data_IF_487191635492
#
_entry.id   IF_487191635492
#
_cell.length_a   1.000
_cell.length_b   1.000
_cell.length_c   1.000
_cell.angle_alpha   90.00
_cell.angle_beta   90.00
_cell.angle_gamma   90.00
#
_symmetry.space_group_name_H-M   'P 1'
#
loop_
_entity.id
_entity.type
_entity.pdbx_description
1 polymer ?
#
# COMPACT_ATOMS: atom_id res chain seq x y z
N UNK A 1 -0.04 64.79 11.59
CA UNK A 1 1.37 63.89 12.20
C UNK A 1 0.93 64.05 13.75
N UNK A 2 0.70 62.92 14.23
CA UNK A 2 1.66 62.04 14.25
C UNK A 2 1.25 60.78 13.77
N UNK A 3 1.80 59.64 13.43
CA UNK A 3 1.72 58.57 13.19
C UNK A 3 0.70 57.35 14.43
N UNK A 4 0.08 56.81 14.09
CA UNK A 4 -0.37 55.51 14.08
C UNK A 4 0.55 54.29 14.36
N UNK A 5 0.82 53.22 15.07
CA UNK A 5 1.18 52.10 15.56
C UNK A 5 0.75 51.27 14.66
N UNK A 6 1.05 50.29 13.55
CA UNK A 6 0.91 48.69 13.13
C UNK A 6 0.86 47.86 14.05
N UNK A 7 0.26 46.61 14.18
CA UNK A 7 0.45 45.35 14.37
C UNK A 7 -0.20 45.17 15.66
N UNK A 8 -0.66 43.78 15.44
CA UNK A 8 0.02 42.52 15.67
C UNK A 8 -1.69 41.31 15.62
N UNK A 9 -1.30 40.69 14.95
CA UNK A 9 -2.44 39.77 14.80
C UNK A 9 -2.39 38.73 16.06
N UNK A 10 -3.71 38.90 17.03
CA UNK A 10 -3.88 37.83 17.98
C UNK A 10 -4.54 36.55 17.44
N UNK A 11 -3.87 35.71 17.45
CA UNK A 11 -4.38 34.56 16.94
C UNK A 11 -4.82 33.63 18.48
N UNK A 12 -6.03 33.79 18.76
CA UNK A 12 -6.89 33.13 19.92
C UNK A 12 -6.35 31.60 19.69
N UNK A 13 -5.64 31.45 20.53
CA UNK A 13 -5.54 29.72 21.59
C UNK A 13 -7.06 29.14 21.65
N UNK A 14 -7.53 28.39 20.78
CA UNK A 14 -9.00 27.20 21.34
C UNK A 14 -8.17 26.29 21.86
N UNK A 15 -8.83 25.75 22.69
CA UNK A 15 -9.15 24.59 23.27
C UNK A 15 -9.16 23.11 22.30
N UNK A 16 -8.37 22.12 22.37
CA UNK A 16 -9.35 20.90 21.69
C UNK A 16 -10.28 20.54 22.55
N UNK A 17 -11.64 20.57 21.54
CA UNK A 17 -12.53 19.67 21.36
C UNK A 17 -12.82 18.97 19.87
N UNK A 18 -12.35 17.43 20.17
CA UNK A 18 -11.65 16.64 19.14
C UNK A 18 -12.19 16.48 17.94
N UNK A 19 -13.41 16.86 17.97
CA UNK A 19 -14.01 16.77 16.46
C UNK A 19 -14.44 17.84 15.42
N UNK A 20 -14.32 19.36 15.66
CA UNK A 20 -14.01 20.48 14.92
C UNK A 20 -13.15 20.43 14.39
N UNK A 21 -11.43 20.17 14.29
CA UNK A 21 -10.48 20.75 14.11
C UNK A 21 -10.30 19.62 12.83
N UNK A 22 -10.48 17.93 12.64
CA UNK A 22 -10.26 17.31 11.56
C UNK A 22 -11.51 17.43 10.29
N UNK A 23 -12.84 17.72 10.74
CA UNK A 23 -13.73 18.18 10.10
C UNK A 23 -13.62 19.63 9.13
N UNK A 24 -12.68 20.78 9.57
CA UNK A 24 -12.45 21.47 9.04
C UNK A 24 -11.48 21.50 8.29
N UNK A 25 -10.17 21.10 8.62
CA UNK A 25 -9.21 20.41 7.66
C UNK A 25 -9.63 20.01 6.12
N UNK A 26 -10.47 18.80 6.61
CA UNK A 26 -11.15 18.11 5.39
C UNK A 26 -11.43 18.94 4.48
N UNK A 27 -12.21 20.24 4.77
CA UNK A 27 -13.16 21.44 3.98
C UNK A 27 -12.47 22.27 3.49
N UNK A 28 -11.25 22.21 4.26
CA UNK A 28 -9.58 23.11 3.44
C UNK A 28 -9.55 22.41 2.40
N UNK A 29 -9.15 21.29 2.57
CA UNK A 29 -8.29 20.29 1.83
C UNK A 29 -9.65 20.11 0.77
N UNK A 30 -10.58 20.07 0.38
CA UNK A 30 -11.57 20.30 -0.26
C UNK A 30 -11.75 21.34 -1.27
N UNK A 31 -11.57 22.69 -0.47
CA UNK A 31 -11.18 23.74 -1.22
C UNK A 31 -10.14 23.99 -1.73
N UNK A 32 -8.76 23.34 -1.64
CA UNK A 32 -8.11 23.57 -2.59
C UNK A 32 -7.67 22.58 -3.75
N UNK A 33 -8.53 21.43 -3.30
CA UNK A 33 -8.79 20.42 -4.77
C UNK A 33 -10.02 21.01 -5.77
N UNK A 34 -10.56 21.94 -5.29
CA UNK A 34 -11.37 22.86 -6.37
C UNK A 34 -10.99 23.89 -6.67
N UNK A 35 -9.94 24.79 -5.94
CA UNK A 35 -9.16 25.33 -6.90
C UNK A 35 -8.49 25.09 -7.77
N UNK A 36 -7.49 23.89 -7.48
CA UNK A 36 -6.68 23.36 -8.45
C UNK A 36 -8.09 22.83 -9.09
N UNK A 37 -8.80 21.79 -9.41
CA UNK A 37 -9.72 21.85 -10.18
C UNK A 37 -10.43 23.07 -11.71
N UNK A 38 -10.53 23.61 -11.15
CA UNK A 38 -10.92 25.00 -11.60
C UNK A 38 -9.64 25.83 -12.32
N UNK A 39 -8.57 25.96 -11.80
CA UNK A 39 -7.35 26.12 -12.56
C UNK A 39 -6.88 25.60 -13.55
N UNK A 40 -7.27 24.06 -13.69
CA UNK A 40 -6.72 23.00 -13.93
C UNK A 40 -8.10 23.33 -15.78
N UNK A 41 -9.27 23.21 -15.36
CA UNK A 41 -9.84 23.35 -16.49
C UNK A 41 -10.00 24.60 -17.18
N UNK A 42 -9.43 25.63 -17.13
CA UNK A 42 -9.50 26.95 -17.63
C UNK A 42 -7.73 27.18 -18.52
N UNK A 43 -6.93 25.89 -17.87
CA UNK A 43 -5.36 25.90 -18.41
C UNK A 43 -5.12 26.02 -19.70
N UNK A 44 -4.10 26.99 -20.11
CA UNK A 44 -4.19 26.86 -21.51
C UNK A 44 -2.99 25.96 -21.59
N UNK A 45 -1.67 26.16 -20.28
CA UNK A 45 -0.37 25.46 -20.48
C UNK A 45 -0.38 24.06 -19.79
N UNK A 46 0.65 22.92 -20.59
CA UNK A 46 0.89 22.28 -19.08
C UNK A 46 1.67 23.33 -17.94
N UNK A 47 2.20 24.04 -18.35
CA UNK A 47 2.88 24.83 -17.08
C UNK A 47 1.78 25.24 -15.66
N UNK A 48 0.79 25.64 -16.08
CA UNK A 48 -0.22 26.41 -15.34
C UNK A 48 -0.90 24.86 -15.13
N UNK A 49 -1.11 24.17 -15.40
CA UNK A 49 -1.58 22.57 -14.82
C UNK A 49 -0.46 22.20 -13.96
N UNK A 50 0.76 21.77 -14.25
CA UNK A 50 1.43 22.29 -13.20
C UNK A 50 1.21 22.78 -11.74
N UNK A 51 1.39 23.98 -11.99
CA UNK A 51 1.40 25.01 -10.84
C UNK A 51 -0.15 24.76 -9.61
N UNK A 52 -0.98 24.25 -10.61
CA UNK A 52 -1.90 24.19 -10.25
C UNK A 52 -2.18 22.70 -9.32
N UNK A 53 -1.47 21.35 -9.64
CA UNK A 53 -1.25 20.70 -8.89
C UNK A 53 -0.27 21.03 -7.67
N UNK A 54 0.74 21.52 -7.95
CA UNK A 54 1.71 21.96 -7.28
C UNK A 54 1.02 22.48 -5.65
N UNK A 55 -0.20 23.65 -6.20
CA UNK A 55 -0.72 23.75 -5.01
C UNK A 55 -1.52 23.10 -4.50
N UNK A 56 -1.76 22.06 -4.49
CA UNK A 56 -2.20 20.85 -3.01
C UNK A 56 -1.09 20.26 -3.29
N UNK A 57 0.07 19.66 -4.05
CA UNK A 57 1.14 18.81 -3.23
C UNK A 57 2.18 19.38 -2.45
N UNK A 58 2.47 20.59 -2.46
CA UNK A 58 3.04 20.68 -1.35
C UNK A 58 2.47 21.14 0.19
N UNK A 59 1.08 21.11 0.01
CA UNK A 59 0.78 21.00 1.11
C UNK A 59 0.60 19.06 2.25
N UNK A 60 0.87 18.47 0.86
CA UNK A 60 0.87 17.04 1.60
C UNK A 60 2.46 16.51 1.40
N UNK A 61 3.45 16.91 0.75
CA UNK A 61 4.74 16.48 0.48
C UNK A 61 5.51 17.64 0.52
N UNK A 62 7.19 16.98 0.91
CA UNK A 62 8.13 17.55 1.09
C UNK A 62 8.32 17.50 -0.65
N UNK A 63 7.80 18.75 -1.30
CA UNK A 63 7.89 18.80 -2.94
C UNK A 63 9.39 19.68 -3.12
N UNK A 64 10.16 19.68 -3.92
CA UNK A 64 11.62 20.25 -4.45
C UNK A 64 10.83 21.27 -5.21
N UNK A 65 10.19 22.45 -4.91
CA UNK A 65 9.41 23.39 -5.53
C UNK A 65 10.51 24.16 -6.42
N UNK A 66 11.88 24.19 -6.41
CA UNK A 66 13.14 24.58 -6.74
C UNK A 66 13.19 23.59 -8.41
N UNK A 67 13.23 22.18 -8.14
CA UNK A 67 13.14 21.71 -9.60
C UNK A 67 12.55 21.53 -10.58
N UNK A 68 11.03 21.96 -9.87
CA UNK A 68 9.72 22.03 -10.21
C UNK A 68 9.71 23.22 -11.27
N UNK A 69 9.95 24.21 -10.51
CA UNK A 69 10.22 26.02 -11.01
C UNK A 69 11.50 25.86 -11.84
N UNK A 70 12.34 25.19 -12.34
CA UNK A 70 13.44 25.15 -13.10
C UNK A 70 13.10 24.52 -14.50
N UNK A 71 11.82 23.75 -14.52
CA UNK A 71 10.92 23.94 -15.43
C UNK A 71 9.99 24.36 -16.38
N UNK A 72 9.59 25.44 -16.05
CA UNK A 72 8.67 26.24 -16.24
C UNK A 72 8.76 27.89 -16.45
N UNK A 73 8.09 28.21 -17.42
CA UNK A 73 8.51 29.82 -17.89
C UNK A 73 7.85 31.11 -16.81
N UNK A 74 8.15 31.66 -16.73
CA UNK A 74 8.20 32.99 -16.16
C UNK A 74 6.09 33.29 -16.84
N UNK A 75 5.35 33.69 -16.12
CA UNK A 75 5.05 34.13 -15.08
C UNK A 75 5.40 32.58 -13.37
N UNK A 76 5.50 32.02 -14.27
CA UNK A 76 4.74 30.60 -13.69
C UNK A 76 5.48 30.38 -12.61
N UNK A 77 6.89 30.40 -13.10
CA UNK A 77 8.53 30.03 -11.78
C UNK A 77 8.04 30.77 -10.55
N UNK A 78 8.26 31.90 -11.04
CA UNK A 78 7.61 32.99 -9.90
C UNK A 78 6.88 32.66 -8.66
N UNK A 79 5.86 32.39 -9.21
CA UNK A 79 4.35 31.41 -8.32
C UNK A 79 5.01 30.15 -7.06
N UNK A 80 5.51 29.37 -8.11
CA UNK A 80 5.26 28.50 -7.22
C UNK A 80 7.21 27.99 -6.44
N UNK A 81 7.95 29.41 -6.27
CA UNK A 81 9.25 29.86 -5.60
C UNK A 81 8.36 30.56 -4.32
N UNK A 82 7.41 30.74 -4.31
CA UNK A 82 6.99 31.45 -2.95
C UNK A 82 6.42 30.06 -1.93
N UNK A 83 8.04 29.85 -1.37
CA UNK A 83 7.76 28.36 -0.47
C UNK A 83 6.55 28.43 0.91
N UNK A 84 5.95 27.48 0.59
CA UNK A 84 5.10 27.42 1.59
C UNK A 84 5.26 26.29 2.90
N UNK A 85 6.08 26.88 3.94
CA UNK A 85 7.34 26.01 4.53
C UNK A 85 6.20 25.44 5.83
N UNK A 86 5.25 24.19 5.86
CA UNK A 86 4.84 23.57 6.96
C UNK A 86 5.67 21.97 7.34
N UNK A 87 5.52 22.67 9.37
CA UNK A 87 6.12 21.73 10.02
C UNK A 87 5.83 20.03 9.90
N UNK A 88 6.43 19.49 9.86
CA UNK A 88 5.69 17.48 9.69
C UNK A 88 4.67 17.37 9.98
N UNK A 89 4.45 18.10 11.38
CA UNK A 89 2.83 17.58 11.89
C UNK A 89 1.59 18.75 11.35
N UNK A 90 1.69 19.60 10.77
CA UNK A 90 0.65 20.33 10.35
C UNK A 90 0.72 19.75 9.02
N UNK A 91 1.92 19.08 8.51
CA UNK A 91 1.58 18.75 6.83
C UNK A 91 0.81 16.37 6.71
N UNK A 92 1.13 16.24 8.08
CA UNK A 92 0.87 15.11 8.25
C UNK A 92 -0.79 14.81 9.11
N UNK A 93 -1.12 16.55 9.40
CA UNK A 93 -2.84 16.76 9.12
C UNK A 93 -3.54 17.01 8.08
N UNK A 94 -2.63 17.40 7.20
CA UNK A 94 -3.14 18.24 6.19
C UNK A 94 -3.17 16.41 4.86
N UNK A 95 -2.08 15.43 5.12
CA UNK A 95 -2.33 14.09 4.52
C UNK A 95 -3.25 13.44 5.11
N UNK A 96 -3.86 13.38 6.58
CA UNK A 96 -4.94 12.87 6.97
C UNK A 96 -6.10 13.10 6.49
N UNK A 97 -6.57 14.48 6.74
CA UNK A 97 -8.12 14.95 6.07
C UNK A 97 -7.90 14.48 4.47
N UNK A 98 -6.48 14.94 3.88
CA UNK A 98 -7.03 14.81 2.35
C UNK A 98 -7.02 13.44 1.95
N UNK A 99 -6.54 12.31 2.63
CA UNK A 99 -6.60 10.90 2.07
C UNK A 99 -7.85 10.57 2.82
N UNK A 100 -7.82 10.53 4.02
CA UNK A 100 -8.98 9.88 4.13
C UNK A 100 -9.96 10.32 4.07
N UNK A 101 -10.47 11.59 3.95
CA UNK A 101 -11.51 12.19 3.44
C UNK A 101 -11.66 12.64 2.12
N UNK A 102 -13.03 13.30 1.37
CA UNK A 102 -13.29 13.34 0.43
C UNK A 102 -12.61 13.96 -0.97
N UNK A 103 -11.22 14.65 -0.48
CA UNK A 103 -10.79 15.24 -0.65
C UNK A 103 -9.51 14.55 -1.83
N UNK A 104 -8.82 13.53 -1.91
CA UNK A 104 -8.16 12.68 -2.42
C UNK A 104 -9.02 11.76 -3.76
N UNK A 105 -10.21 10.99 -2.87
CA UNK A 105 -10.88 10.48 -4.03
C UNK A 105 -11.52 11.49 -5.16
N UNK A 106 -11.98 12.91 -5.09
CA UNK A 106 -12.38 13.66 -6.20
C UNK A 106 -10.84 13.86 -7.00
N UNK A 107 -9.48 14.33 -6.17
CA UNK A 107 -8.42 14.78 -7.00
C UNK A 107 -8.22 14.02 -7.56
N UNK A 108 -7.94 12.48 -7.28
CA UNK A 108 -7.80 11.59 -8.35
C UNK A 108 -8.54 10.82 -9.35
N UNK A 109 -9.85 11.38 -9.24
CA UNK A 109 -10.60 11.20 -10.60
C UNK A 109 -9.96 12.85 -11.56
N UNK A 110 -9.80 13.88 -11.34
CA UNK A 110 -9.12 14.63 -11.88
C UNK A 110 -7.72 14.26 -12.53
N UNK A 111 -7.08 14.11 -11.05
CA UNK A 111 -5.47 13.40 -12.11
C UNK A 111 -5.89 12.42 -12.96
N UNK A 112 -6.89 11.55 -12.85
CA UNK A 112 -6.46 10.19 -13.81
C UNK A 112 -7.51 10.89 -15.01
N UNK A 113 -8.57 11.83 -14.71
CA UNK A 113 -9.48 11.79 -15.98
C UNK A 113 -9.22 12.84 -16.63
N UNK A 114 -8.88 14.07 -16.15
CA UNK A 114 -8.22 15.11 -16.74
C UNK A 114 -7.06 15.54 -17.21
N UNK A 115 -6.35 15.11 -16.54
CA UNK A 115 -4.82 15.45 -16.15
C UNK A 115 -3.80 14.43 -17.04
N UNK A 116 -4.37 12.91 -16.88
CA UNK A 116 -3.86 12.16 -17.68
C UNK A 116 -4.09 12.07 -19.14
N UNK A 117 -5.57 12.21 -19.25
CA UNK A 117 -5.65 12.38 -20.54
C UNK A 117 -5.28 13.45 -21.93
N UNK A 118 -4.83 14.84 -21.14
CA UNK A 118 -4.70 16.32 -21.84
C UNK A 118 -3.86 16.42 -21.89
N UNK A 119 -2.95 16.44 -20.77
CA UNK A 119 -1.89 17.24 -20.32
C UNK A 119 -0.12 16.33 -19.66
N UNK A 120 -0.31 14.98 -19.69
CA UNK A 120 0.59 14.40 -18.37
C UNK A 120 1.50 14.23 -19.15
N UNK A 121 1.59 14.11 -21.35
CA UNK A 121 2.52 13.59 -21.84
C UNK A 121 2.98 15.09 -22.26
N UNK A 122 2.86 16.34 -21.78
CA UNK A 122 3.63 17.37 -22.14
C UNK A 122 4.10 17.85 -20.51
N UNK A 123 4.33 17.09 -19.67
CA UNK A 123 4.98 17.30 -18.55
C UNK A 123 5.91 16.36 -18.55
N UNK A 124 7.25 17.53 -18.21
CA UNK A 124 8.74 16.78 -17.81
C UNK A 124 8.79 15.53 -16.89
N UNK A 125 9.34 14.89 -17.01
CA UNK A 125 9.33 13.46 -16.63
C UNK A 125 9.42 13.91 -15.12
N UNK A 126 10.50 14.74 -14.46
CA UNK A 126 11.16 15.03 -13.03
C UNK A 126 9.83 15.59 -12.27
N UNK A 127 9.13 16.37 -12.95
CA UNK A 127 8.12 17.12 -12.48
C UNK A 127 6.74 16.16 -12.30
N UNK A 128 6.34 15.69 -12.92
CA UNK A 128 5.71 14.56 -13.05
C UNK A 128 6.00 14.09 -11.59
N UNK A 129 7.23 12.96 -11.57
CA UNK A 129 7.50 12.03 -10.29
C UNK A 129 7.26 13.01 -9.18
N UNK A 130 7.29 14.39 -9.42
CA UNK A 130 7.27 15.34 -8.14
C UNK A 130 5.81 15.89 -7.80
N UNK A 131 5.23 15.99 -8.53
CA UNK A 131 4.11 16.39 -8.49
C UNK A 131 2.69 16.06 -8.49
N UNK A 132 2.77 14.75 -9.38
CA UNK A 132 1.70 14.21 -10.17
C UNK A 132 1.75 12.69 -9.58
N UNK A 133 2.76 12.08 -9.52
CA UNK A 133 2.95 10.61 -9.33
C UNK A 133 2.93 10.55 -7.87
N UNK A 134 3.40 11.55 -6.75
CA UNK A 134 3.52 11.63 -5.65
C UNK A 134 1.97 11.60 -4.85
N UNK A 135 1.06 11.97 -5.26
CA UNK A 135 -0.16 11.59 -5.16
C UNK A 135 -0.63 9.96 -4.66
N UNK A 136 -0.09 9.52 -5.77
CA UNK A 136 -0.09 7.77 -5.48
C UNK A 136 0.57 7.40 -5.09
N UNK A 137 2.18 7.72 -5.13
CA UNK A 137 3.40 7.10 -4.67
C UNK A 137 3.64 6.89 -3.43
N UNK A 138 3.29 8.27 -2.91
CA UNK A 138 3.41 9.33 -1.32
C UNK A 138 2.38 8.94 -0.53
N UNK A 139 1.26 8.81 -1.38
CA UNK A 139 -0.03 8.34 -0.18
C UNK A 139 -0.24 6.82 0.26
N UNK A 140 -1.21 7.02 1.37
CA UNK A 140 -1.79 5.39 1.90
C UNK A 140 -1.76 4.41 1.03
N UNK A 141 -1.23 3.70 0.43
CA UNK A 141 -1.42 2.24 -0.72
C UNK A 141 -2.75 1.68 -0.38
N UNK A 142 -3.31 1.52 0.61
CA UNK A 142 -4.80 1.19 1.20
C UNK A 142 -6.00 2.10 0.13
N UNK A 143 -5.80 3.62 -0.14
CA UNK A 143 -6.27 4.54 -0.44
C UNK A 143 -5.84 4.48 -1.86
N UNK A 144 -4.89 4.40 -2.09
CA UNK A 144 -4.48 4.64 -3.44
C UNK A 144 -4.72 3.35 -4.47
N UNK A 145 -5.23 1.81 -3.80
CA UNK A 145 -5.40 0.72 -4.45
C UNK A 145 -7.46 1.08 -4.67
N UNK A 146 -7.81 1.68 -4.07
CA UNK A 146 -9.40 2.19 -4.00
C UNK A 146 -10.02 3.02 -4.79
N UNK A 147 -8.77 4.11 -5.53
CA UNK A 147 -8.70 4.75 -6.52
C UNK A 147 -8.65 4.41 -7.57
N UNK A 148 -7.62 3.49 -7.99
CA UNK A 148 -6.90 2.68 -9.11
C UNK A 148 -7.58 1.48 -9.88
N UNK A 149 -7.83 0.79 -8.93
CA UNK A 149 -8.22 -0.29 -9.32
C UNK A 149 -9.75 -0.50 -10.02
N UNK A 150 -10.93 0.27 -9.28
CA UNK A 150 -11.58 0.39 -10.23
C UNK A 150 -11.95 1.40 -11.41
N UNK A 151 -10.88 2.19 -11.01
CA UNK A 151 -11.11 3.05 -12.42
C UNK A 151 -10.28 2.10 -13.79
N UNK A 152 -9.65 0.94 -13.58
CA UNK A 152 -9.44 0.19 -14.40
C UNK A 152 -10.72 -0.36 -15.47
N UNK A 153 -11.88 -0.37 -15.00
CA UNK A 153 -13.23 -0.84 -15.02
C UNK A 153 -13.36 0.02 -15.41
N UNK A 154 -13.52 1.35 -15.70
CA UNK A 154 -14.31 2.36 -16.08
C UNK A 154 -14.19 2.58 -18.05
N UNK A 155 -15.56 2.28 -18.25
CA UNK A 155 -15.90 2.72 -19.70
C UNK A 155 -15.40 4.18 -20.48
N UNK A 156 -14.04 4.76 -21.16
CA UNK A 156 -14.34 5.74 -21.65
C UNK A 156 -15.20 6.22 -22.81
N UNK A 157 -15.42 7.36 -23.18
CA UNK A 157 -16.64 7.28 -24.44
C UNK A 157 -15.62 7.21 -25.86
N UNK A 158 -14.10 7.06 -25.66
CA UNK A 158 -13.61 6.91 -27.06
C UNK A 158 -12.31 6.11 -26.44
N UNK A 159 -12.09 4.96 -27.68
CA UNK A 159 -11.19 3.66 -27.51
C UNK A 159 -9.54 4.02 -27.00
N UNK A 160 -9.39 5.62 -27.51
CA UNK A 160 -7.77 5.91 -28.23
C UNK A 160 -7.93 6.61 -26.72
N UNK A 161 -8.45 7.58 -25.73
CA UNK A 161 -8.84 8.39 -24.54
C UNK A 161 -8.64 7.12 -23.75
N UNK A 162 -9.51 5.63 -23.72
CA UNK A 162 -9.25 4.64 -22.74
C UNK A 162 -8.04 4.42 -22.58
N UNK A 163 -7.35 3.75 -23.78
CA UNK A 163 -6.30 3.33 -23.89
C UNK A 163 -5.08 4.41 -23.50
N UNK A 164 -4.88 5.54 -23.05
CA UNK A 164 -4.23 6.64 -22.58
C UNK A 164 -4.49 6.25 -21.26
N UNK A 165 -6.05 6.62 -20.31
CA UNK A 165 -6.07 6.74 -19.06
C UNK A 165 -5.63 4.97 -18.42
N UNK A 166 -6.16 3.93 -19.13
CA UNK A 166 -5.78 2.75 -18.86
C UNK A 166 -3.95 2.31 -18.49
N UNK A 167 -3.34 3.07 -19.71
CA UNK A 167 -1.54 3.28 -19.72
C UNK A 167 -1.28 3.51 -18.65
N UNK A 168 -1.96 4.75 -18.05
CA UNK A 168 -1.67 5.49 -16.81
C UNK A 168 -1.79 5.12 -15.66
N UNK A 169 -3.06 4.01 -15.83
CA UNK A 169 -3.34 3.43 -14.33
C UNK A 169 -2.24 2.09 -14.05
N UNK A 170 -2.33 1.79 -15.51
CA UNK A 170 -1.45 0.69 -15.45
C UNK A 170 0.28 0.96 -14.61
N UNK A 171 0.54 2.29 -15.56
CA UNK A 171 1.91 2.47 -14.66
C UNK A 171 1.90 3.40 -13.40
N UNK A 172 0.74 3.25 -12.87
CA UNK A 172 0.54 3.68 -11.64
C UNK A 172 0.35 2.97 -10.41
N UNK A 173 -0.14 1.71 -10.84
CA UNK A 173 -0.56 0.63 -10.32
C UNK A 173 1.03 -0.47 -9.98
N UNK A 174 2.21 0.01 -11.11
CA UNK A 174 3.28 -1.00 -10.96
C UNK A 174 4.14 -0.21 -10.36
N UNK A 175 4.18 1.45 -10.24
CA UNK A 175 5.04 1.74 -9.43
C UNK A 175 4.64 2.15 -7.79
N UNK A 176 3.10 2.46 -7.63
CA UNK A 176 2.75 2.60 -6.45
C UNK A 176 3.15 0.78 -5.17
N UNK A 177 2.79 -0.43 -6.22
CA UNK A 177 2.39 -1.72 -5.90
C UNK A 177 4.12 -2.59 -5.67
N UNK A 178 4.53 -2.44 -6.76
CA UNK A 178 5.65 -3.19 -7.09
C UNK A 178 6.97 -2.49 -6.85
N UNK A 179 6.91 -1.25 -8.03
CA UNK A 179 8.30 -0.41 -7.05
C UNK A 179 8.77 0.28 -6.03
N UNK A 180 7.63 0.99 -5.55
CA UNK A 180 7.61 1.22 -4.29
C UNK A 180 7.21 0.31 -3.27
N UNK A 181 6.87 -1.07 -3.43
CA UNK A 181 6.67 -1.95 -2.25
C UNK A 181 5.82 -1.70 -1.53
N UNK A 182 4.56 -1.32 -2.62
CA UNK A 182 2.84 -0.76 -1.91
C UNK A 182 2.47 -2.10 -0.86
N UNK A 183 2.62 -2.92 -1.33
CA UNK A 183 1.94 -4.27 -0.80
C UNK A 183 2.58 -4.35 1.17
N UNK A 184 3.78 -4.52 1.05
CA UNK A 184 4.87 -4.40 2.34
C UNK A 184 3.97 -2.97 3.17
N UNK A 185 3.76 -2.35 2.57
CA UNK A 185 3.37 -0.93 3.17
C UNK A 185 1.84 -0.56 3.39
N UNK A 186 0.97 -1.33 2.84
CA UNK A 186 -0.35 -1.81 3.45
C UNK A 186 -0.36 -2.85 4.38
N UNK A 187 0.59 -4.59 4.48
CA UNK A 187 1.07 -4.41 5.99
C UNK A 187 1.55 -3.54 6.87
N UNK A 188 2.08 -2.75 6.60
CA UNK A 188 2.84 -2.01 7.91
C UNK A 188 1.41 -0.75 8.63
N UNK A 189 0.64 -0.36 7.71
CA UNK A 189 -0.69 0.28 7.83
C UNK A 189 -1.30 -0.44 8.52
N UNK A 190 -1.54 -1.89 8.39
CA UNK A 190 -2.62 -2.75 9.28
C UNK A 190 -1.88 -2.85 10.76
N UNK A 191 -0.50 -2.75 10.90
CA UNK A 191 0.26 -3.08 12.37
C UNK A 191 -0.20 -1.41 12.87
N UNK A 192 -0.09 -0.26 12.32
CA UNK A 192 -0.24 0.65 12.93
C UNK A 192 -2.04 1.22 13.25
N UNK A 193 -2.76 0.67 12.40
CA UNK A 193 -4.23 0.91 12.76
C UNK A 193 -5.13 -0.01 14.20
N UNK A 194 -3.84 -0.72 14.72
CA UNK A 194 -4.54 -1.72 15.87
C UNK A 194 -3.93 -0.69 16.87
N UNK A 195 -3.35 0.34 17.09
CA UNK A 195 -2.82 1.40 18.40
C UNK A 195 -4.43 1.92 19.19
N UNK A 196 -5.49 2.16 18.79
CA UNK A 196 -6.31 3.11 18.22
C UNK A 196 -7.83 2.08 18.61
N UNK A 197 -7.85 1.04 19.12
CA UNK A 197 -9.29 0.36 19.20
C UNK A 197 -9.15 -1.02 19.54
N UNK A 198 -9.76 -1.57 21.08
CA UNK A 198 -9.82 -2.54 21.68
C UNK A 198 -9.94 -3.83 20.62
N UNK A 199 -9.49 -4.82 21.29
CA UNK A 199 -9.48 -6.11 21.64
C UNK A 199 -9.71 -6.79 20.53
N UNK A 200 -10.92 -6.93 19.51
CA UNK A 200 -11.71 -7.56 18.43
C UNK A 200 -11.73 -6.98 17.53
N UNK A 201 -11.42 -7.57 15.98
CA UNK A 201 -11.44 -6.72 14.59
C UNK A 201 -13.11 -7.05 14.57
N UNK A 202 -13.49 -5.78 14.60
CA UNK A 202 -14.76 -4.73 14.11
C UNK A 202 -15.12 -5.68 12.75
N UNK A 203 -16.56 -5.93 12.65
CA UNK A 203 -16.43 -6.40 11.24
C UNK A 203 -16.13 -5.43 9.99
N UNK A 204 -16.33 -4.12 10.38
CA UNK A 204 -16.16 -3.13 9.38
C UNK A 204 -14.84 -3.33 8.66
N UNK A 205 -13.83 -3.71 9.75
CA UNK A 205 -12.70 -3.63 9.18
C UNK A 205 -12.05 -5.30 8.67
N UNK A 206 -12.86 -6.11 9.14
CA UNK A 206 -12.90 -7.47 8.44
C UNK A 206 -13.04 -6.92 7.04
N UNK A 207 -14.27 -6.20 6.28
CA UNK A 207 -14.63 -6.30 5.24
C UNK A 207 -14.20 -5.65 4.63
N UNK A 208 -13.33 -4.42 5.23
CA UNK A 208 -12.17 -3.54 4.20
C UNK A 208 -10.96 -4.14 4.09
N UNK A 209 -10.39 -5.28 5.04
CA UNK A 209 -9.43 -5.79 4.63
C UNK A 209 -9.57 -7.06 3.34
N UNK A 210 -10.64 -7.81 3.58
CA UNK A 210 -11.72 -8.45 2.51
C UNK A 210 -11.32 -7.98 1.16
N UNK A 211 -12.27 -6.43 1.10
CA UNK A 211 -12.09 -5.82 -0.26
C UNK A 211 -10.70 -5.15 -0.38
N UNK A 212 -10.11 -4.89 0.38
CA UNK A 212 -7.92 -4.31 -0.53
C UNK A 212 -8.13 -6.00 -0.56
N UNK A 213 -8.21 -6.70 -0.04
CA UNK A 213 -7.70 -7.87 -0.96
C UNK A 213 -7.42 -8.36 -1.96
N UNK A 214 -9.05 -8.18 -2.17
CA UNK A 214 -10.09 -8.40 -3.64
C UNK A 214 -9.63 -7.37 -4.41
N UNK A 215 -9.42 -6.46 -4.23
CA UNK A 215 -9.14 -5.44 -5.11
C UNK A 215 -7.45 -5.84 -5.97
N UNK A 216 -6.73 -6.01 -4.75
CA UNK A 216 -5.26 -6.39 -4.83
C UNK A 216 -4.94 -7.76 -6.22
N UNK A 217 -6.09 -8.50 -5.82
CA UNK A 217 -6.15 -9.99 -6.70
C UNK A 217 -6.51 -9.92 -7.71
N UNK A 218 -7.63 -9.07 -7.96
CA UNK A 218 -7.74 -8.41 -9.27
C UNK A 218 -7.50 -8.00 -10.04
N UNK A 219 -6.23 -7.38 -10.11
CA UNK A 219 -5.39 -6.58 -10.83
C UNK A 219 -5.00 -6.91 -12.00
N UNK A 220 -4.35 -8.48 -11.59
CA UNK A 220 -4.01 -8.65 -13.37
C UNK A 220 -5.15 -9.37 -14.36
N UNK A 221 -6.73 -9.63 -13.79
CA UNK A 221 -7.35 -9.93 -14.25
C UNK A 221 -8.27 -8.36 -15.08
N UNK A 222 -7.58 -7.45 -14.55
CA UNK A 222 -8.21 -6.23 -14.91
C UNK A 222 -7.21 -5.25 -16.15
N UNK A 223 -6.11 -5.45 -15.66
CA UNK A 223 -4.75 -4.93 -16.91
C UNK A 223 -5.46 -5.63 -18.23
N UNK A 224 -5.14 -4.65 -19.14
CA UNK A 224 -5.77 -4.94 -20.28
C UNK A 224 -4.94 -5.70 -21.35
N UNK A 225 -4.94 -6.46 -22.48
CA UNK A 225 -4.59 -7.55 -23.15
C UNK A 225 -3.54 -6.88 -23.55
N UNK A 226 -2.02 -6.78 -23.47
CA UNK A 226 -1.34 -5.93 -24.08
C UNK A 226 -0.22 -5.27 -22.84
N UNK A 227 -1.04 -5.18 -21.85
CA UNK A 227 -0.68 -4.33 -20.58
C UNK A 227 0.81 -4.76 -20.33
N UNK A 228 1.77 -3.90 -19.56
CA UNK A 228 2.82 -4.38 -18.80
C UNK A 228 3.31 -5.83 -18.20
N UNK A 229 3.87 -6.56 -18.97
CA UNK A 229 4.27 -8.13 -18.33
C UNK A 229 4.66 -8.11 -17.00
N UNK A 230 4.73 -6.91 -16.27
CA UNK A 230 4.85 -6.95 -14.43
C UNK A 230 3.34 -6.80 -14.21
N UNK A 231 2.52 -7.10 -14.79
CA UNK A 231 0.91 -6.80 -14.72
C UNK A 231 0.79 -8.60 -14.84
N UNK A 232 0.92 -9.04 -15.31
CA UNK A 232 0.54 -10.33 -15.84
C UNK A 232 0.51 -11.28 -14.64
N UNK A 233 -0.99 -12.13 -14.10
CA UNK A 233 -0.97 -12.91 -13.16
C UNK A 233 0.44 -13.61 -12.35
N UNK A 234 1.46 -13.94 -13.57
CA UNK A 234 2.95 -14.52 -13.10
C UNK A 234 4.23 -13.54 -12.69
N UNK A 235 4.01 -12.86 -13.06
CA UNK A 235 5.16 -11.53 -12.61
C UNK A 235 4.27 -10.64 -11.42
N UNK A 236 2.84 -10.43 -11.36
CA UNK A 236 2.59 -9.29 -10.42
C UNK A 236 2.11 -10.50 -9.03
N UNK A 237 1.77 -11.54 -9.44
CA UNK A 237 1.59 -12.30 -7.67
C UNK A 237 3.11 -12.59 -7.45
N UNK A 238 3.87 -12.84 -7.99
CA UNK A 238 5.26 -13.14 -8.00
C UNK A 238 5.67 -12.01 -6.99
N UNK A 239 5.28 -11.10 -7.25
CA UNK A 239 6.38 -9.91 -6.48
C UNK A 239 5.01 -9.17 -5.44
N UNK A 240 3.95 -9.75 -5.27
CA UNK A 240 2.81 -9.25 -4.09
C UNK A 240 3.18 -10.50 -2.79
N UNK A 241 3.62 -11.56 -3.59
CA UNK A 241 3.88 -12.98 -2.86
C UNK A 241 4.34 -12.28 -1.72
N UNK A 242 5.65 -12.07 -2.24
CA UNK A 242 7.03 -11.98 -1.81
C UNK A 242 7.07 -10.92 -1.15
N UNK A 243 6.76 -9.68 -1.74
CA UNK A 243 6.55 -8.68 -0.37
C UNK A 243 5.34 -8.66 1.10
N UNK A 244 4.40 -9.30 0.81
CA UNK A 244 3.12 -9.74 1.67
C UNK A 244 3.76 -10.52 2.48
N UNK A 245 4.69 -11.45 2.19
CA UNK A 245 5.56 -12.26 3.23
C UNK A 245 6.54 -11.67 4.33
N UNK A 246 7.39 -11.65 3.30
CA UNK A 246 8.41 -10.92 4.36
C UNK A 246 8.28 -9.68 5.00
N UNK A 247 6.95 -8.58 4.46
CA UNK A 247 7.04 -7.36 5.85
C UNK A 247 6.21 -8.12 6.62
N UNK A 248 5.41 -9.19 6.58
CA UNK A 248 4.23 -9.72 7.59
C UNK A 248 5.49 -10.68 8.44
N UNK A 249 6.45 -11.20 7.69
CA UNK A 249 7.63 -11.97 8.89
C UNK A 249 8.35 -10.22 9.76
N UNK A 250 8.54 -9.71 9.19
CA UNK A 250 9.07 -8.66 9.72
C UNK A 250 8.15 -7.66 10.49
N UNK A 251 6.98 -7.59 10.71
CA UNK A 251 5.95 -7.27 11.42
C UNK A 251 5.99 -8.20 12.75
N UNK A 252 5.62 -9.87 12.41
CA UNK A 252 6.00 -10.52 13.71
C UNK A 252 7.12 -10.47 14.26
N UNK A 253 8.23 -9.79 14.17
CA UNK A 253 9.64 -9.44 14.68
C UNK A 253 9.15 -8.33 15.80
N UNK A 254 8.49 -7.02 15.31
CA UNK A 254 8.11 -5.64 15.53
C UNK A 254 7.30 -5.71 16.45
N UNK A 255 6.23 -6.84 16.64
CA UNK A 255 5.26 -7.01 17.59
C UNK A 255 5.98 -8.20 18.74
N UNK A 256 7.18 -8.76 18.41
CA UNK A 256 7.69 -9.74 19.58
C UNK A 256 8.00 -9.23 20.46
N UNK A 257 9.23 -8.11 19.91
CA UNK A 257 10.25 -6.94 20.84
C UNK A 257 9.43 -5.81 21.26
N UNK A 258 8.18 -5.89 21.91
CA UNK A 258 7.65 -4.86 21.96
C UNK A 258 6.38 -5.46 23.03
N UNK A 259 7.37 -5.07 24.43
CA UNK A 259 6.42 -6.01 25.47
C UNK A 259 4.85 -4.90 25.76
N UNK A 260 4.90 -3.70 25.64
CA UNK A 260 3.47 -2.66 25.48
C UNK A 260 2.31 -2.94 24.53
N UNK A 261 2.70 -4.03 23.37
CA UNK A 261 1.61 -3.99 22.33
C UNK A 261 0.71 -5.59 22.99
N UNK A 262 -1.02 -4.85 22.87
CA UNK A 262 -1.63 -6.06 23.19
C UNK A 262 -1.21 -6.94 21.67
N UNK A 263 -0.39 -8.23 21.54
CA UNK A 263 0.50 -9.04 20.86
C UNK A 263 -0.51 -9.59 19.74
N UNK A 264 -1.42 -9.84 20.19
CA UNK A 264 -2.74 -10.63 20.18
C UNK A 264 -3.35 -9.73 18.69
N UNK A 265 -3.64 -8.50 18.88
CA UNK A 265 -4.69 -8.08 17.98
C UNK A 265 -3.61 -7.36 16.65
N UNK A 266 -2.76 -6.91 16.66
CA UNK A 266 -1.85 -5.99 15.66
C UNK A 266 -1.52 -7.58 15.03
N UNK A 267 -1.06 -8.28 15.19
CA UNK A 267 -1.22 -9.73 14.48
C UNK A 267 -2.31 -10.39 13.77
N UNK A 268 -3.30 -10.13 14.45
CA UNK A 268 -4.61 -10.60 13.96
C UNK A 268 -5.13 -10.14 12.42
N UNK A 269 -4.61 -8.83 12.33
CA UNK A 269 -5.09 -7.65 10.79
C UNK A 269 -4.26 -7.96 9.85
N UNK A 270 -2.83 -8.40 10.24
CA UNK A 270 -2.02 -8.69 9.05
C UNK A 270 -1.91 -10.36 8.79
N UNK A 271 -2.15 -11.13 9.62
CA UNK A 271 -2.98 -12.66 9.49
C UNK A 271 -3.84 -12.48 8.78
N UNK A 272 -4.65 -11.87 8.88
CA UNK A 272 -6.40 -11.60 7.94
C UNK A 272 -5.74 -11.35 6.97
N UNK A 273 -5.12 -9.92 6.95
CA UNK A 273 -4.98 -9.48 5.00
C UNK A 273 -3.85 -10.11 4.39
N UNK A 274 -3.03 -11.16 5.13
CA UNK A 274 -2.29 -12.30 4.67
C UNK A 274 -3.05 -13.46 3.89
N UNK A 275 -3.53 -14.16 4.46
CA UNK A 275 -4.63 -15.13 4.32
C UNK A 275 -5.77 -14.82 3.21
N UNK A 276 -6.22 -13.58 3.43
CA UNK A 276 -7.32 -13.01 2.38
C UNK A 276 -6.61 -12.78 0.98
N UNK A 277 -5.16 -12.46 0.93
CA UNK A 277 -4.37 -12.73 -0.31
C UNK A 277 -4.34 -13.40 -1.17
N UNK A 278 -3.58 -14.67 -0.36
CA UNK A 278 -3.02 -15.58 -0.41
C UNK A 278 -4.20 -16.57 -0.90
N UNK A 279 -5.23 -16.51 -0.37
CA UNK A 279 -6.36 -17.22 -1.00
C UNK A 279 -7.15 -17.37 -2.24
N UNK A 280 -6.61 -16.25 -2.37
CA UNK A 280 -7.57 -15.19 -3.43
C UNK A 280 -6.31 -15.63 -5.10
N UNK A 281 -5.22 -15.57 -4.92
CA UNK A 281 -4.24 -15.83 -5.29
C UNK A 281 -4.12 -17.74 -5.79
N UNK A 282 -4.35 -18.52 -4.73
CA UNK A 282 -4.73 -19.42 -4.77
C UNK A 282 -6.06 -19.47 -6.00
N UNK A 283 -7.02 -18.96 -5.34
CA UNK A 283 -8.53 -19.23 -6.67
C UNK A 283 -8.26 -18.67 -7.96
N UNK A 284 -7.01 -18.37 -8.03
CA UNK A 284 -6.64 -17.48 -9.55
C UNK A 284 -6.04 -18.60 -10.51
N UNK A 285 -6.09 -20.30 -9.54
CA UNK A 285 -4.83 -20.75 -10.00
C UNK A 285 -3.68 -20.82 -10.34
N UNK A 286 -3.02 -19.56 -9.32
CA UNK A 286 -1.56 -18.85 -9.13
C UNK A 286 -0.96 -19.62 -7.57
N UNK A 287 -1.78 -20.76 -7.59
CA UNK A 287 -1.58 -21.54 -6.19
C UNK A 287 0.31 -22.14 -6.35
N UNK A 288 0.76 -22.00 -7.44
CA UNK A 288 2.45 -22.85 -7.96
C UNK A 288 3.30 -21.66 -7.60
N UNK A 289 3.04 -20.54 -8.02
CA UNK A 289 3.90 -19.26 -7.49
C UNK A 289 3.97 -18.91 -6.44
N UNK A 290 2.98 -18.88 -5.64
CA UNK A 290 2.45 -18.55 -4.41
C UNK A 290 3.59 -19.71 -3.19
N UNK A 291 3.60 -21.02 -3.96
CA UNK A 291 4.34 -22.37 -2.99
C UNK A 291 6.08 -21.80 -3.65
N UNK A 292 6.47 -21.86 -4.48
CA UNK A 292 7.25 -21.41 -5.40
C UNK A 292 8.06 -20.02 -4.50
N UNK A 293 7.17 -19.23 -3.79
CA UNK A 293 7.68 -18.26 -2.87
C UNK A 293 7.97 -18.19 -1.52
N UNK A 294 6.86 -19.31 -0.72
CA UNK A 294 6.98 -19.64 0.32
C UNK A 294 8.41 -20.96 0.85
N UNK A 295 8.13 -21.49 -0.18
CA UNK A 295 9.20 -22.73 -0.14
C UNK A 295 10.67 -22.04 0.55
N UNK A 296 11.44 -20.92 -0.44
CA UNK A 296 12.81 -20.35 -0.16
C UNK A 296 12.39 -19.56 0.85
N UNK A 297 11.89 -18.73 1.31
CA UNK A 297 11.53 -18.47 2.73
C UNK A 297 11.66 -18.86 3.67
N UNK A 298 10.85 -20.21 4.13
CA UNK A 298 11.14 -21.12 5.08
C UNK A 298 11.99 -21.52 5.31
N UNK A 299 12.95 -21.85 4.06
CA UNK A 299 14.13 -22.15 4.17
C UNK A 299 15.03 -21.31 5.02
N UNK A 300 15.29 -20.50 4.34
CA UNK A 300 15.63 -19.02 4.99
C UNK A 300 15.05 -19.07 6.49
N UNK A 301 14.46 -18.70 7.04
CA UNK A 301 13.90 -18.81 8.27
C UNK A 301 14.46 -20.43 8.77
N UNK A 302 14.04 -21.61 8.72
CA UNK A 302 15.10 -22.63 8.79
C UNK A 302 16.16 -22.22 9.25
N UNK A 303 17.35 -21.85 8.46
CA UNK A 303 18.53 -21.81 8.42
C UNK A 303 19.18 -20.50 9.43
N UNK A 304 18.02 -19.64 9.84
CA UNK A 304 18.26 -18.90 11.13
C UNK A 304 18.18 -19.42 12.33
N UNK A 305 17.01 -20.37 12.20
CA UNK A 305 16.62 -21.34 13.76
C UNK A 305 17.72 -21.91 14.11
N UNK A 306 18.61 -22.36 12.91
CA UNK A 306 19.80 -23.20 12.68
C UNK A 306 21.17 -23.14 13.52
N UNK A 307 21.23 -23.46 15.13
CA UNK A 307 23.11 -22.66 15.10
C UNK A 307 23.99 -23.30 14.67
N UNK A 308 24.96 -22.42 14.07
CA UNK A 308 25.99 -22.58 13.10
C UNK A 308 26.84 -24.34 13.28
N UNK A 309 26.46 -24.65 14.60
CA UNK A 309 27.18 -25.87 14.93
C UNK A 309 25.97 -27.69 15.06
N UNK A 310 25.17 -26.80 14.67
CA UNK A 310 24.02 -28.10 15.01
C UNK A 310 23.63 -28.83 13.22
N UNK A 311 24.11 -30.00 13.20
CA UNK A 311 23.77 -31.11 12.01
C UNK A 311 22.52 -31.12 12.00
N UNK A 312 21.53 -31.29 12.91
CA UNK A 312 20.01 -31.87 12.84
C UNK A 312 19.14 -30.38 13.59
N UNK A 313 18.41 -30.18 12.93
CA UNK A 313 17.20 -29.52 13.26
C UNK A 313 15.83 -30.09 14.11
N UNK A 314 15.79 -29.28 15.28
CA UNK A 314 14.93 -29.90 16.60
C UNK A 314 13.93 -29.01 16.96
N UNK A 315 12.52 -29.48 17.13
CA UNK A 315 11.51 -28.53 16.63
C UNK A 315 11.13 -27.14 18.06
N UNK A 316 12.12 -27.32 19.47
CA UNK A 316 12.83 -26.49 20.29
C UNK A 316 13.25 -25.76 19.76
N UNK A 317 14.25 -25.51 18.74
CA UNK A 317 14.81 -24.83 18.04
C UNK A 317 14.37 -23.40 16.80
N UNK A 318 13.22 -23.99 16.46
CA UNK A 318 12.26 -23.31 15.44
C UNK A 318 11.56 -22.84 16.88
N UNK A 319 10.72 -22.96 17.31
CA UNK A 319 9.55 -22.79 18.81
C UNK A 319 10.32 -21.46 18.97
N UNK A 320 11.29 -21.35 19.84
CA UNK A 320 12.03 -20.53 20.45
C UNK A 320 12.35 -19.34 19.83
N UNK A 321 12.12 -19.50 18.32
CA UNK A 321 12.58 -18.06 17.30
C UNK A 321 11.26 -17.69 17.46
N UNK A 322 10.66 -15.97 17.63
CA UNK A 322 10.04 -15.44 17.26
C UNK A 322 8.83 -15.36 16.58
N UNK A 323 9.79 -15.30 15.28
CA UNK A 323 9.53 -15.48 13.99
C UNK A 323 9.08 -16.40 13.72
N UNK A 324 9.07 -17.52 14.09
CA UNK A 324 8.47 -18.52 13.90
C UNK A 324 6.54 -18.27 13.87
N UNK A 325 6.15 -17.95 14.83
CA UNK A 325 5.02 -17.67 15.31
C UNK A 325 4.25 -17.17 14.22
N UNK A 326 4.78 -16.25 13.04
CA UNK A 326 4.17 -15.92 11.94
C UNK A 326 4.00 -17.50 10.90
N UNK A 327 4.92 -18.23 11.06
CA UNK A 327 4.96 -19.33 9.79
C UNK A 327 4.09 -20.52 10.10
N UNK A 328 3.79 -20.42 11.60
CA UNK A 328 2.74 -21.28 11.65
C UNK A 328 1.62 -20.94 12.27
N UNK A 329 1.42 -19.87 11.91
CA UNK A 329 -0.34 -19.23 11.64
C UNK A 329 -0.08 -18.80 10.09
N UNK A 330 0.69 -18.73 9.00
CA UNK A 330 0.08 -18.73 7.61
C UNK A 330 -1.04 -19.26 7.10
N UNK A 331 -0.66 -20.57 7.59
CA UNK A 331 -1.68 -21.45 7.36
C UNK A 331 -2.95 -21.53 8.02
N UNK A 332 -3.25 -20.99 9.04
CA UNK A 332 -4.26 -20.89 9.98
C UNK A 332 -5.42 -19.89 9.25
N UNK A 333 -4.38 -18.91 8.88
CA UNK A 333 -4.87 -17.68 8.40
C UNK A 333 -5.38 -17.58 6.59
N UNK A 334 -5.22 -18.94 6.09
CA UNK A 334 -6.00 -19.52 5.10
C UNK A 334 -6.90 -19.85 5.60
N UNK A 335 -8.41 -19.25 5.78
CA UNK A 335 -9.32 -19.66 6.27
C UNK A 335 -10.26 -20.52 4.95
N UNK A 336 -9.65 -20.20 3.81
CA UNK A 336 -10.39 -21.12 2.70
C UNK A 336 -9.97 -22.58 2.39
N UNK A 337 -10.55 -23.61 2.71
CA UNK A 337 -10.58 -24.87 2.43
C UNK A 337 -10.14 -25.55 1.31
N UNK A 338 -10.62 -24.87 0.15
CA UNK A 338 -10.14 -25.43 -0.83
C UNK A 338 -8.54 -24.31 -1.39
N UNK A 339 -8.50 -23.21 -1.12
CA UNK A 339 -7.15 -22.56 -0.82
C UNK A 339 -5.84 -23.62 -0.21
N UNK A 340 -6.49 -23.91 1.04
CA UNK A 340 -5.53 -24.88 1.67
C UNK A 340 -5.21 -26.42 1.20
N UNK A 341 -6.33 -26.97 0.63
CA UNK A 341 -5.97 -28.12 -0.14
C UNK A 341 -5.43 -27.86 -1.15
N UNK A 342 -5.10 -26.97 -2.36
CA UNK A 342 -4.56 -26.56 -3.43
C UNK A 342 -3.11 -25.97 -3.21
N UNK A 343 -2.98 -25.43 -1.95
CA UNK A 343 -1.09 -24.98 -1.22
C UNK A 343 -0.96 -26.45 -1.21
N UNK A 344 -1.19 -27.30 -0.42
CA UNK A 344 -0.78 -28.43 -0.20
C UNK A 344 -0.53 -29.26 -1.08
N UNK A 345 -1.22 -29.63 -1.86
CA UNK A 345 -1.11 -30.50 -3.09
C UNK A 345 0.08 -30.05 -4.16
N UNK A 346 0.00 -28.84 -4.35
CA UNK A 346 1.42 -27.79 -5.11
C UNK A 346 2.56 -27.78 -4.26
N UNK A 347 2.40 -27.83 -2.36
CA UNK A 347 3.40 -27.88 -1.97
C UNK A 347 4.64 -28.98 -1.89
N UNK A 348 3.58 -30.19 -1.68
CA UNK A 348 4.14 -31.50 -1.70
C UNK A 348 4.62 -31.81 -3.27
N UNK A 349 3.44 -31.36 -4.87
CA UNK A 349 3.87 -31.28 -5.91
C UNK A 349 5.63 -31.11 -6.11
N UNK A 350 5.84 -29.51 -5.77
CA UNK A 350 7.46 -28.94 -5.63
C UNK A 350 8.24 -29.46 -5.08
N UNK A 351 7.85 -30.04 -3.45
CA UNK A 351 9.11 -30.64 -3.15
C UNK A 351 9.65 -31.92 -3.33
N UNK A 352 8.42 -32.42 -3.63
CA UNK A 352 9.28 -33.90 -4.50
C UNK A 352 9.85 -33.60 -5.83
N UNK A 353 9.59 -32.72 -6.55
CA UNK A 353 9.96 -32.60 -7.80
C UNK A 353 11.49 -31.27 -7.43
N UNK A 354 11.80 -30.53 -6.64
CA UNK A 354 12.68 -30.20 -6.37
C UNK A 354 13.70 -31.21 -5.76
N UNK A 355 14.90 -30.98 -6.14
CA UNK A 355 15.78 -32.47 -5.53
C UNK A 355 16.51 -31.69 -4.07
N UNK A 356 15.70 -31.42 -3.11
CA UNK A 356 15.52 -31.33 -1.76
C UNK A 356 15.73 -32.26 -1.11
N UNK A 357 16.91 -32.17 0.12
CA UNK A 357 16.53 -33.37 1.31
C UNK A 357 15.30 -33.81 1.51
N UNK A 358 14.97 -35.05 2.41
CA UNK A 358 13.57 -35.78 2.95
C UNK A 358 13.42 -34.86 4.18
N UNK A 359 14.65 -34.46 4.90
CA UNK A 359 14.53 -33.87 5.86
C UNK A 359 13.97 -32.76 6.30
N UNK A 360 15.01 -31.69 4.71
CA UNK A 360 14.14 -30.18 4.38
C UNK A 360 12.63 -30.16 4.61
N UNK A 361 12.69 -30.98 3.57
CA UNK A 361 11.24 -31.20 3.14
C UNK A 361 10.18 -31.12 4.53
N UNK A 362 10.68 -32.47 5.44
CA UNK A 362 10.10 -32.32 6.51
C UNK A 362 10.07 -31.13 7.32
N UNK A 363 11.18 -30.16 7.69
CA UNK A 363 10.70 -29.26 8.58
C UNK A 363 10.46 -28.36 7.62
N UNK A 364 9.79 -27.79 6.30
CA UNK A 364 9.61 -27.12 5.90
C UNK A 364 7.58 -26.90 6.06
N UNK A 365 7.58 -28.86 6.02
CA UNK A 365 5.88 -29.06 6.38
C UNK A 365 5.68 -28.92 7.39
N UNK A 366 6.60 -29.00 8.39
CA UNK A 366 6.25 -29.34 9.69
C UNK A 366 6.23 -27.88 9.99
N UNK A 367 7.02 -26.86 10.07
CA UNK A 367 6.87 -25.56 10.00
C UNK A 367 5.70 -24.75 10.07
N UNK A 368 4.81 -25.19 8.64
CA UNK A 368 3.67 -24.74 8.10
C UNK A 368 2.12 -25.09 8.88
N UNK A 369 2.63 -26.04 9.10
CA UNK A 369 1.18 -27.60 9.60
C UNK A 369 1.38 -28.12 10.67
N UNK A 370 2.59 -27.56 12.28
CA UNK A 370 2.41 -28.07 12.73
C UNK A 370 1.47 -27.82 14.09
N UNK A 371 1.43 -26.19 13.81
CA UNK A 371 -0.39 -25.60 14.74
C UNK A 371 -1.71 -26.71 14.11
N UNK A 372 -1.96 -26.47 12.95
CA UNK A 372 -3.17 -26.77 12.50
C UNK A 372 -3.26 -28.43 12.91
N UNK A 373 -2.24 -29.22 12.78
CA UNK A 373 -1.84 -30.77 13.61
C UNK A 373 -2.15 -31.09 15.09
N UNK A 374 -1.55 -29.92 16.04
CA UNK A 374 -1.85 -29.99 17.05
C UNK A 374 -3.37 -29.48 18.02
N UNK A 375 -4.21 -28.85 16.83
CA UNK A 375 -5.38 -28.44 17.01
C UNK A 375 -6.28 -29.70 16.89
N UNK A 376 -6.28 -30.51 16.15
CA UNK A 376 -6.72 -31.39 15.40
C UNK A 376 -6.61 -32.42 16.63
N UNK A 377 -5.28 -32.76 16.90
CA UNK A 377 -5.18 -33.71 18.09
C UNK A 377 -5.48 -33.43 19.64
N UNK A 378 -5.89 -32.28 19.77
CA UNK A 378 -6.62 -31.85 20.85
C UNK A 378 -8.14 -31.44 20.98
N UNK A 379 -9.00 -31.65 20.01
CA UNK A 379 -10.45 -31.83 19.98
C UNK A 379 -10.30 -33.81 19.63
#
# INVERSE_FOLDING_TARGET
MPSKPSSAMAVAAASPAGGGGVARLEALAMDKVAEAADAVAIASSAGEVVRAIHAVAVLLFPVDSATVAGTLDEPIKSQIISVLSLSHDERESWRRAFYHGPAFPTMSKILLGNIALKWLRQIHNTVRKEVYDSFFVRGPPTEVIQALVPALSQNENSKEDHNIFCLNIERLLILCLLENKGVGQIVAEFMFLNKHNDGVLNPDRTTFISRLAQLLASVPDKARMGASSALTASSFFKSVVSQLLVRAEEAAIESSANKEFNEQDALSSVLLFVGEVLSRVSRRGSTGILVAELIPMIRNHLQRCVAPDCKTIIPDMIKHVPQSRFWFTVIEALRDQHSIERLTEEMLRQLASHHLNDEEAYWILWTLFNQSIMHIAVM
#
